data_IF_007746484853
#
_entry.id   IF_007746484853
#
_cell.length_a   1.000
_cell.length_b   1.000
_cell.length_c   1.000
_cell.angle_alpha   90.00
_cell.angle_beta   90.00
_cell.angle_gamma   90.00
#
_symmetry.space_group_name_H-M   'P 1'
#
loop_
_entity.id
_entity.type
_entity.pdbx_description
1 polymer ?
#
# COMPACT_ATOMS: atom_id res chain seq x y z
N UNK A 1 24.11 -29.66 76.41
CA UNK A 1 23.01 -29.29 75.21
C UNK A 1 23.49 -28.26 74.58
N UNK A 2 23.80 -28.47 72.89
CA UNK A 2 24.35 -28.00 71.76
C UNK A 2 23.37 -28.20 70.89
N UNK A 3 22.54 -26.67 70.82
CA UNK A 3 21.39 -26.45 69.92
C UNK A 3 22.37 -26.21 68.37
N UNK A 4 21.93 -27.17 67.74
CA UNK A 4 22.55 -26.31 66.01
C UNK A 4 21.34 -25.73 65.38
N UNK A 5 21.87 -24.92 64.84
CA UNK A 5 21.02 -24.03 64.17
C UNK A 5 21.04 -23.94 62.29
N UNK A 6 20.66 -24.07 62.14
CA UNK A 6 20.47 -24.94 60.37
C UNK A 6 19.81 -23.39 59.70
N UNK A 7 21.10 -23.09 58.84
CA UNK A 7 21.02 -22.07 57.72
C UNK A 7 20.48 -22.61 56.29
N UNK A 8 18.65 -21.85 56.16
CA UNK A 8 18.36 -22.52 55.07
C UNK A 8 18.63 -21.35 53.80
N UNK A 9 19.44 -22.09 52.79
CA UNK A 9 20.29 -20.67 51.56
C UNK A 9 18.92 -20.86 50.60
N UNK A 10 18.19 -20.15 50.61
CA UNK A 10 17.08 -19.84 49.54
C UNK A 10 17.90 -19.61 48.40
N UNK A 11 18.04 -20.24 47.31
CA UNK A 11 18.29 -20.13 45.60
C UNK A 11 17.41 -19.54 45.54
N UNK A 12 17.18 -17.64 45.01
CA UNK A 12 16.47 -17.30 43.75
C UNK A 12 16.39 -17.47 42.88
N UNK A 13 16.07 -18.13 42.09
CA UNK A 13 16.46 -18.49 40.42
C UNK A 13 15.62 -17.12 40.07
N UNK A 14 16.12 -15.91 39.69
CA UNK A 14 15.81 -15.02 38.86
C UNK A 14 15.45 -15.27 37.38
N UNK A 15 14.35 -16.11 37.18
CA UNK A 15 13.59 -16.22 35.74
C UNK A 15 13.71 -14.95 35.07
N UNK A 16 14.65 -14.65 34.48
CA UNK A 16 15.04 -13.89 33.47
C UNK A 16 13.80 -14.10 32.36
N UNK A 17 12.28 -13.26 32.81
CA UNK A 17 11.53 -13.25 31.34
C UNK A 17 12.01 -12.44 30.11
N UNK A 18 13.09 -12.66 29.38
CA UNK A 18 13.07 -12.52 27.86
C UNK A 18 11.46 -12.05 27.67
N UNK A 19 10.83 -10.74 27.89
CA UNK A 19 9.96 -10.31 27.18
C UNK A 19 10.14 -10.38 25.70
N UNK A 20 9.35 -11.41 24.81
CA UNK A 20 9.68 -11.14 23.37
C UNK A 20 8.79 -9.82 22.99
N UNK A 21 9.69 -8.97 22.57
CA UNK A 21 9.66 -7.31 22.11
C UNK A 21 8.69 -8.29 20.94
N UNK A 22 7.38 -7.57 20.79
CA UNK A 22 6.82 -7.79 20.14
C UNK A 22 6.49 -7.33 19.14
N UNK A 23 8.15 -7.33 18.03
CA UNK A 23 8.20 -5.90 16.99
C UNK A 23 7.47 -5.52 16.12
N UNK A 24 6.75 -4.98 16.40
CA UNK A 24 5.90 -4.40 16.14
C UNK A 24 6.44 -4.06 14.41
N UNK A 25 5.52 -4.10 13.03
CA UNK A 25 5.76 -4.82 11.79
C UNK A 25 5.86 -3.16 11.49
N UNK A 26 7.02 -2.25 10.67
CA UNK A 26 6.96 -1.29 10.38
C UNK A 26 5.88 -0.89 9.24
N UNK A 27 5.60 -0.10 8.55
CA UNK A 27 4.55 0.26 7.86
C UNK A 27 5.20 0.98 6.76
N UNK A 28 4.34 1.72 5.59
CA UNK A 28 4.16 2.97 4.94
C UNK A 28 4.45 4.41 5.97
N UNK A 29 4.15 4.61 6.60
CA UNK A 29 3.64 5.56 7.67
C UNK A 29 5.29 5.71 8.61
N UNK A 30 6.11 4.54 8.56
CA UNK A 30 7.38 4.79 9.60
C UNK A 30 8.24 5.32 8.19
N UNK A 31 8.08 5.17 6.98
CA UNK A 31 9.05 5.24 6.07
C UNK A 31 9.60 6.80 6.10
N UNK A 32 10.65 7.29 5.97
CA UNK A 32 11.43 8.38 6.11
C UNK A 32 11.84 9.12 5.06
N UNK A 33 11.12 10.01 4.81
CA UNK A 33 11.10 11.00 3.57
C UNK A 33 12.11 12.23 3.67
N UNK A 34 13.05 12.37 2.49
CA UNK A 34 14.33 12.81 2.61
C UNK A 34 15.29 11.93 2.94
N UNK A 35 15.15 11.45 3.71
CA UNK A 35 16.52 10.18 4.69
C UNK A 35 16.74 8.61 3.40
N UNK A 36 18.52 8.86 3.32
CA UNK A 36 18.84 7.77 2.96
C UNK A 36 18.19 5.98 2.98
N UNK A 37 18.49 5.38 2.60
CA UNK A 37 18.31 3.80 2.45
C UNK A 37 18.57 3.39 3.73
N UNK A 38 19.85 3.07 4.09
CA UNK A 38 19.90 2.77 5.49
C UNK A 38 19.09 3.71 6.68
N UNK A 39 18.77 4.69 6.32
CA UNK A 39 17.62 5.00 7.55
C UNK A 39 16.74 4.61 7.62
N UNK A 40 16.20 3.73 6.71
CA UNK A 40 14.84 3.20 6.62
C UNK A 40 14.45 2.16 7.76
N UNK A 41 13.38 2.06 8.04
CA UNK A 41 13.22 0.33 8.62
C UNK A 41 13.59 -0.22 8.32
N UNK A 42 14.07 -0.93 9.27
CA UNK A 42 14.76 -2.41 9.25
C UNK A 42 13.63 -3.04 8.26
N UNK A 43 14.57 -3.97 7.06
CA UNK A 43 13.89 -4.98 5.64
C UNK A 43 12.95 -6.04 6.80
N UNK A 44 13.21 -6.42 7.84
CA UNK A 44 12.84 -7.61 8.59
C UNK A 44 11.25 -7.17 9.31
N UNK A 45 11.29 -6.04 8.94
CA UNK A 45 9.95 -5.11 9.27
C UNK A 45 9.05 -5.73 8.60
N UNK A 46 9.41 -5.97 7.07
CA UNK A 46 8.43 -5.88 6.16
C UNK A 46 8.14 -7.65 5.81
N UNK A 47 7.08 -7.68 5.16
CA UNK A 47 7.17 -9.51 4.58
C UNK A 47 7.94 -9.60 3.57
N UNK A 48 7.71 -8.34 2.53
CA UNK A 48 7.97 -8.71 1.32
C UNK A 48 8.62 -7.40 0.54
N UNK A 49 9.41 -7.34 -0.55
CA UNK A 49 9.90 -6.63 -1.41
C UNK A 49 9.68 -6.46 -2.72
N UNK A 50 9.34 -5.63 -3.56
CA UNK A 50 9.39 -5.90 -5.07
C UNK A 50 9.93 -5.10 -6.07
N UNK A 51 10.16 -4.54 -7.06
CA UNK A 51 10.07 -3.86 -7.83
C UNK A 51 8.86 -3.22 -8.44
N UNK A 52 8.67 -2.33 -8.02
CA UNK A 52 7.09 -1.62 -8.54
C UNK A 52 7.05 -1.36 -10.11
N UNK A 53 5.51 -1.08 -10.42
CA UNK A 53 5.22 -0.95 -11.67
C UNK A 53 4.40 0.05 -11.66
N UNK A 54 4.69 1.34 -10.70
CA UNK A 54 3.01 2.25 -10.76
C UNK A 54 1.74 1.78 -10.22
N UNK A 55 1.67 1.03 -9.07
CA UNK A 55 0.33 0.27 -8.59
C UNK A 55 0.29 -0.79 -9.48
N UNK A 56 1.13 -1.35 -10.48
CA UNK A 56 0.43 -2.50 -11.11
C UNK A 56 1.32 -3.54 -10.62
N UNK A 57 1.45 -4.67 -11.36
CA UNK A 57 1.64 -5.55 -11.06
C UNK A 57 3.14 -5.56 -9.88
N UNK A 58 4.00 -6.53 -9.29
CA UNK A 58 5.64 -6.56 -9.08
C UNK A 58 5.90 -6.90 -10.23
N UNK A 59 7.22 -6.65 -10.45
CA UNK A 59 8.23 -6.95 -11.01
C UNK A 59 8.98 -7.94 -10.94
N UNK A 60 9.92 -7.27 -10.21
CA UNK A 60 11.39 -8.13 -9.31
C UNK A 60 11.40 -7.93 -8.02
N UNK A 61 11.05 -9.74 -7.37
CA UNK A 61 11.49 -9.93 -6.23
C UNK A 61 12.91 -9.39 -5.45
N UNK A 62 12.63 -8.67 -4.25
CA UNK A 62 14.03 -8.24 -3.92
C UNK A 62 13.84 -8.89 -2.11
N UNK A 63 15.23 -8.34 -2.11
CA UNK A 63 15.85 -8.80 -0.57
C UNK A 63 15.68 -7.96 0.64
N UNK A 64 15.05 -6.45 0.41
CA UNK A 64 14.84 -5.53 1.06
C UNK A 64 15.23 -4.33 0.13
N UNK A 65 15.73 -3.04 0.98
CA UNK A 65 15.65 -1.81 0.83
C UNK A 65 17.07 -1.60 -0.33
N UNK A 66 17.54 -2.05 -0.06
CA UNK A 66 19.40 -2.41 -0.49
C UNK A 66 19.29 -2.54 -2.03
N UNK A 67 18.24 -3.45 -2.35
CA UNK A 67 17.91 -3.93 -3.82
C UNK A 67 17.40 -2.83 -4.57
N UNK A 68 17.30 -1.77 -4.46
CA UNK A 68 16.42 -0.71 -4.95
C UNK A 68 16.71 -0.18 -6.87
N UNK A 69 18.27 -0.71 -6.39
CA UNK A 69 19.16 -0.45 -7.66
C UNK A 69 18.72 -1.51 -8.73
N UNK A 70 18.42 -2.31 -8.55
CA UNK A 70 17.47 -3.42 -8.95
C UNK A 70 16.36 -3.45 -10.13
N UNK A 71 16.03 -2.13 -9.43
CA UNK A 71 14.75 -1.51 -10.26
C UNK A 71 14.73 -0.58 -11.55
N UNK A 72 13.86 -0.41 -12.64
CA UNK A 72 13.75 0.28 -13.54
C UNK A 72 13.91 1.66 -12.94
N UNK A 73 14.36 2.58 -13.33
CA UNK A 73 14.17 4.30 -13.21
C UNK A 73 12.63 4.16 -13.90
N UNK A 74 11.62 5.22 -13.47
CA UNK A 74 10.58 5.86 -13.69
C UNK A 74 11.16 6.92 -14.74
N UNK A 75 10.63 7.53 -15.48
CA UNK A 75 10.61 8.61 -16.46
C UNK A 75 11.07 9.92 -15.61
N UNK A 76 10.65 9.67 -14.51
CA UNK A 76 11.06 10.73 -13.48
C UNK A 76 12.59 10.42 -12.71
N UNK A 77 13.27 9.66 -13.13
CA UNK A 77 14.38 9.08 -12.24
C UNK A 77 14.28 7.89 -10.94
N UNK A 78 13.19 7.94 -10.67
CA UNK A 78 12.63 7.10 -9.41
C UNK A 78 12.87 5.97 -9.76
N UNK A 79 13.35 5.20 -8.33
CA UNK A 79 12.94 3.54 -8.38
C UNK A 79 12.28 3.06 -7.92
N UNK A 80 11.09 2.67 -8.20
CA UNK A 80 9.86 2.24 -7.28
C UNK A 80 10.18 0.83 -6.40
N UNK A 81 9.84 0.88 -5.50
CA UNK A 81 10.14 -0.33 -4.27
C UNK A 81 9.27 -0.84 -3.73
N UNK A 82 8.45 -1.45 -4.08
CA UNK A 82 7.01 -1.91 -3.40
C UNK A 82 7.50 -2.55 -1.96
N UNK A 83 6.94 -2.44 -0.82
CA UNK A 83 6.97 -3.24 0.46
C UNK A 83 5.28 -3.63 1.02
N UNK A 84 5.37 -5.10 1.58
CA UNK A 84 4.06 -5.28 1.98
C UNK A 84 4.62 -5.77 3.35
N UNK A 85 3.85 -5.17 4.94
CA UNK A 85 3.48 -4.97 5.93
C UNK A 85 2.33 -6.35 6.63
N UNK A 86 1.19 -6.58 6.19
CA UNK A 86 0.55 -7.53 6.83
C UNK A 86 0.17 -8.83 5.27
N UNK A 87 -0.64 -9.48 5.52
CA UNK A 87 -0.84 -10.59 5.08
C UNK A 87 -2.09 -11.03 5.20
N UNK A 88 -2.96 -10.24 5.69
CA UNK A 88 -4.49 -10.40 5.67
C UNK A 88 -5.39 -10.39 4.43
N UNK A 89 -4.80 -9.90 3.60
CA UNK A 89 -5.20 -10.03 2.04
C UNK A 89 -3.96 -11.12 0.88
N UNK A 90 -3.95 -12.27 1.13
CA UNK A 90 -3.54 -12.91 -0.47
C UNK A 90 -4.16 -12.57 -1.37
N UNK A 91 -3.33 -11.79 -1.96
CA UNK A 91 -4.00 -11.87 -3.55
C UNK A 91 -3.46 -12.37 -4.51
N UNK A 92 -4.38 -13.15 -4.49
CA UNK A 92 -4.79 -14.27 -5.63
C UNK A 92 -4.78 -13.35 -6.67
N UNK A 93 -3.79 -12.57 -7.61
CA UNK A 93 -3.82 -12.89 -8.81
C UNK A 93 -3.34 -13.99 -9.60
N UNK A 94 -3.88 -14.96 -8.84
CA UNK A 94 -4.61 -16.79 -9.56
C UNK A 94 -5.83 -16.43 -10.24
N UNK A 95 -6.17 -15.62 -11.42
CA UNK A 95 -6.16 -15.62 -12.34
C UNK A 95 -5.76 -17.16 -13.10
N UNK A 96 -6.65 -18.43 -13.45
CA UNK A 96 -6.30 -19.35 -13.39
C UNK A 96 -4.98 -19.45 -14.62
N UNK A 97 -4.82 -18.77 -14.99
CA UNK A 97 -3.89 -18.38 -16.24
C UNK A 97 -3.30 -16.88 -16.66
N UNK A 98 -2.72 -16.28 -15.47
CA UNK A 98 -2.11 -15.42 -15.05
C UNK A 98 -0.46 -15.89 -14.47
N UNK A 99 0.41 -15.23 -15.78
CA UNK A 99 1.45 -15.32 -14.46
C UNK A 99 1.93 -15.80 -13.42
N UNK A 100 2.98 -16.80 -13.31
CA UNK A 100 2.87 -17.38 -11.79
C UNK A 100 3.78 -16.03 -10.89
N UNK A 101 4.38 -15.36 -11.45
CA UNK A 101 4.98 -14.01 -10.72
C UNK A 101 3.76 -12.86 -10.09
N UNK A 102 2.94 -13.24 -10.75
CA UNK A 102 1.72 -11.65 -10.16
C UNK A 102 1.46 -12.77 -9.10
N UNK A 103 1.44 -13.87 -8.96
CA UNK A 103 0.34 -14.46 -8.29
C UNK A 103 0.78 -14.91 -6.68
N UNK A 104 2.23 -14.23 -6.76
CA UNK A 104 2.54 -14.54 -4.83
C UNK A 104 2.96 -13.25 -4.36
N UNK A 105 2.50 -12.36 -4.90
CA UNK A 105 2.61 -10.72 -4.25
C UNK A 105 1.49 -10.89 -3.47
N UNK A 106 1.47 -11.37 -2.04
CA UNK A 106 0.28 -11.20 -1.15
C UNK A 106 0.27 -9.32 -1.17
N UNK A 107 -0.79 -8.96 -0.92
CA UNK A 107 -0.75 -7.17 -0.55
C UNK A 107 -0.94 -7.00 0.44
N UNK A 108 -1.13 -5.42 0.52
CA UNK A 108 -1.15 -4.86 2.25
C UNK A 108 -2.39 -4.05 2.44
N UNK A 109 -2.94 -4.13 3.85
CA UNK A 109 -4.00 -3.51 4.31
C UNK A 109 -3.44 -1.69 4.56
N UNK A 110 -4.47 -0.74 3.98
CA UNK A 110 -4.55 0.42 4.59
C UNK A 110 -5.90 0.89 5.03
N UNK A 111 -6.08 1.59 5.92
CA UNK A 111 -7.51 2.17 6.58
C UNK A 111 -8.34 0.99 5.81
N UNK A 112 -8.58 -0.43 5.88
CA UNK A 112 -9.37 -1.09 5.63
C UNK A 112 -9.56 -1.59 4.34
N UNK A 113 -8.67 -1.03 3.10
CA UNK A 113 -8.74 -0.88 2.29
C UNK A 113 -7.57 -1.58 1.25
N UNK A 114 -7.64 -3.06 0.48
CA UNK A 114 -6.07 -3.37 0.18
C UNK A 114 -5.60 -2.38 -0.90
N UNK A 115 -4.54 -2.37 -0.39
CA UNK A 115 -3.61 -1.33 -1.15
C UNK A 115 -2.33 -1.84 -2.06
N UNK A 116 -1.28 -1.32 -2.45
CA UNK A 116 -0.32 -1.38 -3.22
C UNK A 116 0.54 -0.50 -2.13
N UNK A 117 1.48 -0.42 -1.68
CA UNK A 117 2.52 0.57 -0.77
C UNK A 117 4.13 0.71 -1.56
N UNK A 118 4.39 1.61 -1.47
CA UNK A 118 5.73 2.14 -2.44
C UNK A 118 6.52 3.07 -1.79
N UNK A 119 7.60 2.60 -1.40
CA UNK A 119 8.90 3.71 -1.68
C UNK A 119 9.38 3.63 -2.71
N UNK A 120 9.60 5.09 -3.38
CA UNK A 120 10.32 5.25 -4.45
C UNK A 120 11.76 6.64 -4.46
N UNK A 121 12.73 5.70 -4.54
CA UNK A 121 14.28 6.29 -4.37
C UNK A 121 14.78 6.96 -5.75
N UNK A 122 15.85 8.32 -5.40
CA UNK A 122 16.42 8.10 -6.50
C UNK A 122 17.55 7.79 -6.58
N UNK A 123 18.28 7.62 -7.23
CA UNK A 123 19.73 7.08 -7.64
C UNK A 123 20.90 6.77 -6.32
N UNK A 124 20.75 8.22 -5.57
CA UNK A 124 21.45 8.23 -4.68
C UNK A 124 20.88 7.23 -3.21
N UNK A 125 19.64 6.56 -3.33
CA UNK A 125 19.49 5.74 -2.95
C UNK A 125 18.74 6.97 -1.39
N UNK A 126 18.17 8.05 -2.13
CA UNK A 126 17.26 8.70 -0.80
C UNK A 126 15.66 8.46 -1.58
N UNK A 127 15.12 8.45 -0.13
CA UNK A 127 13.76 8.29 -0.10
C UNK A 127 12.95 9.19 -0.52
N UNK A 128 12.91 9.92 -2.20
CA UNK A 128 12.06 11.01 -2.31
C UNK A 128 10.50 11.02 -2.63
N UNK A 129 9.91 9.59 -2.25
CA UNK A 129 8.31 9.54 -2.31
C UNK A 129 7.90 8.62 -2.07
N UNK A 130 7.11 8.31 -1.13
CA UNK A 130 5.84 7.24 -1.14
C UNK A 130 4.58 7.26 -1.79
N UNK A 131 4.46 6.16 -2.34
CA UNK A 131 2.79 5.91 -2.94
C UNK A 131 2.55 4.60 -2.65
N UNK A 132 0.93 5.24 -2.71
CA UNK A 132 -0.14 4.11 -2.42
C UNK A 132 -1.27 4.09 -3.28
N UNK A 133 -1.55 2.44 -3.74
CA UNK A 133 -2.67 3.21 -4.57
C UNK A 133 -3.62 1.91 -4.51
N UNK A 134 -4.48 1.52 -4.56
CA UNK A 134 -5.87 0.79 -4.02
C UNK A 134 -5.29 -0.25 -5.26
N UNK A 135 -5.62 -1.25 -4.58
CA UNK A 135 -5.35 -2.48 -5.52
C UNK A 135 -6.16 -2.98 -5.63
N UNK A 136 -6.28 -3.31 -7.35
CA UNK A 136 -7.47 -3.42 -8.38
C UNK A 136 -7.33 -5.07 -8.67
N UNK A 137 -6.56 -5.93 -8.74
CA UNK A 137 -6.04 -7.24 -8.83
C UNK A 137 -7.65 -8.07 -7.96
N UNK A 138 -7.74 -8.58 -9.01
CA UNK A 138 -8.63 -10.07 -8.02
C UNK A 138 -8.72 -10.97 -7.20
N UNK A 139 -9.20 -10.96 -6.46
CA UNK A 139 -9.37 -12.22 -5.24
C UNK A 139 -10.06 -13.31 -5.64
N UNK A 140 -9.38 -14.15 -5.03
CA UNK A 140 -9.84 -16.06 -5.54
C UNK A 140 -10.47 -16.42 -4.27
N UNK A 141 -10.14 -15.95 -3.03
CA UNK A 141 -10.51 -16.42 -1.35
C UNK A 141 -11.89 -16.65 -1.29
N UNK A 142 -12.83 -17.38 -1.61
CA UNK A 142 -14.48 -17.41 -1.83
C UNK A 142 -15.45 -17.03 -0.92
N UNK A 143 -14.05 -17.40 0.88
CA UNK A 143 -14.51 -16.92 1.82
C UNK A 143 -14.78 -15.02 2.52
N UNK A 144 -14.13 -14.65 1.54
CA UNK A 144 -13.82 -13.58 1.94
C UNK A 144 -14.24 -11.92 0.08
N UNK A 145 -14.47 -13.34 -0.61
CA UNK A 145 -14.62 -12.52 -2.09
C UNK A 145 -16.18 -11.44 -2.05
N UNK A 146 -16.59 -12.00 -1.04
CA UNK A 146 -17.77 -10.56 -1.34
C UNK A 146 -17.29 -8.99 -0.34
N UNK A 147 -16.61 -9.00 0.39
CA UNK A 147 -16.27 -8.17 1.46
C UNK A 147 -15.41 -7.17 0.23
N UNK A 148 -14.65 -8.27 -0.22
CA UNK A 148 -13.56 -7.75 -0.89
C UNK A 148 -13.69 -7.15 -2.22
N UNK A 149 -14.95 -7.37 -2.49
CA UNK A 149 -15.50 -6.94 -3.59
C UNK A 149 -16.31 -5.94 -3.63
N UNK A 150 -16.83 -5.60 -2.54
CA UNK A 150 -17.42 -4.38 -1.58
C UNK A 150 -16.12 -3.33 -1.73
N UNK A 151 -14.97 -3.22 -0.83
CA UNK A 151 -14.17 -2.71 -0.90
C UNK A 151 -13.48 -2.09 -2.37
N UNK A 152 -13.37 -3.08 -3.22
CA UNK A 152 -12.95 -2.20 -4.57
C UNK A 152 -14.18 -1.82 -5.26
N UNK A 153 -15.29 -2.06 -4.71
CA UNK A 153 -16.40 -1.22 -5.84
C UNK A 153 -16.45 0.53 -4.73
N UNK A 154 -15.61 0.04 -3.42
CA UNK A 154 -15.62 1.10 -2.64
C UNK A 154 -14.07 2.09 -3.06
N UNK A 155 -13.02 1.77 -3.45
CA UNK A 155 -11.83 1.93 -3.37
C UNK A 155 -11.74 3.20 -3.70
N UNK A 156 -12.44 4.09 -4.09
CA UNK A 156 -12.17 5.48 -4.50
C UNK A 156 -12.41 6.43 -3.12
N UNK A 157 -13.39 5.79 -2.19
CA UNK A 157 -13.58 6.71 -0.65
C UNK A 157 -12.01 6.33 -0.13
N UNK A 158 -10.92 5.45 -0.07
CA UNK A 158 -9.83 5.64 0.33
C UNK A 158 -8.75 6.58 -0.38
N UNK A 159 -9.56 7.55 -1.29
CA UNK A 159 -9.03 9.27 -1.36
C UNK A 159 -9.79 10.12 -0.44
N UNK A 160 -10.47 9.90 -0.03
CA UNK A 160 -11.44 11.00 0.75
C UNK A 160 -10.66 10.78 2.37
N UNK A 161 -10.44 9.08 2.35
CA UNK A 161 -9.94 8.94 4.11
C UNK A 161 -8.21 9.67 4.35
N UNK A 162 -7.73 9.26 2.70
CA UNK A 162 -6.16 10.05 2.73
C UNK A 162 -6.12 11.44 2.37
N UNK A 163 -6.97 11.77 1.93
CA UNK A 163 -7.27 13.35 2.10
C UNK A 163 -7.54 14.22 3.57
N UNK A 164 -8.54 13.42 3.84
CA UNK A 164 -8.88 14.01 5.38
C UNK A 164 -7.47 13.50 6.54
N UNK A 165 -6.43 12.56 6.41
CA UNK A 165 -5.48 12.05 7.37
C UNK A 165 -4.50 13.39 7.05
N UNK A 166 -4.26 13.89 5.96
CA UNK A 166 -3.66 14.91 5.13
C UNK A 166 -3.82 15.79 5.53
N UNK A 167 -5.16 16.28 5.90
CA UNK A 167 -6.03 17.89 6.33
C UNK A 167 -6.05 18.86 4.85
N UNK A 168 -5.97 17.95 4.01
CA UNK A 168 -6.90 18.51 2.67
C UNK A 168 -8.15 18.48 3.37
N UNK A 169 -8.45 20.22 2.25
CA UNK A 169 -10.00 20.49 2.13
C UNK A 169 -10.33 20.40 1.08
N UNK A 170 -11.30 19.24 0.63
CA UNK A 170 -11.72 18.98 -0.50
C UNK A 170 -11.92 20.86 -1.47
N UNK A 171 -12.96 21.18 -0.55
CA UNK A 171 -13.24 22.70 -1.23
C UNK A 171 -12.23 23.49 -1.61
N UNK A 172 -11.29 23.74 -1.30
CA UNK A 172 -9.50 24.17 -1.19
C UNK A 172 -8.69 23.74 -2.44
N UNK A 173 -8.64 22.87 -1.87
CA UNK A 173 -7.30 21.40 -2.51
C UNK A 173 -7.58 21.04 -3.55
N UNK A 174 -8.57 20.51 -3.55
CA UNK A 174 -9.01 19.67 -4.94
C UNK A 174 -9.78 20.05 -5.80
N UNK A 175 -9.99 19.38 -7.51
CA UNK A 175 -10.38 19.73 -7.73
C UNK A 175 -11.02 18.67 -8.88
N UNK A 176 -12.40 18.73 -9.15
CA UNK A 176 -13.14 17.68 -9.80
C UNK A 176 -12.82 17.85 -11.54
N UNK A 177 -12.74 17.08 -11.97
CA UNK A 177 -12.40 16.99 -13.18
C UNK A 177 -13.09 16.39 -14.41
N UNK A 178 -13.35 16.79 -15.23
CA UNK A 178 -15.02 16.52 -15.90
C UNK A 178 -14.54 15.27 -17.05
N UNK A 179 -15.78 14.74 -16.82
CA UNK A 179 -15.71 13.31 -17.84
C UNK A 179 -14.57 13.52 -19.49
N UNK A 180 -14.35 12.31 -19.05
CA UNK A 180 -13.44 12.56 -20.59
C UNK A 180 -14.20 11.59 -21.53
N UNK A 181 -14.02 11.68 -23.09
CA UNK A 181 -14.75 11.14 -24.15
C UNK A 181 -14.66 9.33 -23.59
N UNK A 182 -16.01 9.03 -23.72
CA UNK A 182 -15.66 7.81 -23.28
C UNK A 182 -16.08 7.27 -21.83
N UNK A 183 -16.26 8.34 -20.61
CA UNK A 183 -16.24 8.25 -19.59
C UNK A 183 -17.70 8.67 -19.11
N UNK A 184 -18.67 8.14 -18.08
CA UNK A 184 -19.76 8.23 -17.54
C UNK A 184 -19.66 7.97 -16.36
N UNK A 185 -21.28 8.26 -15.33
CA UNK A 185 -21.45 7.96 -14.20
C UNK A 185 -21.56 6.72 -14.17
N UNK A 186 -21.46 6.04 -12.71
CA UNK A 186 -22.25 5.00 -12.14
C UNK A 186 -23.62 5.25 -11.54
N UNK A 187 -24.22 5.05 -12.18
CA UNK A 187 -25.91 5.36 -11.85
C UNK A 187 -25.32 7.16 -11.38
N UNK A 188 -25.95 7.72 -10.34
CA UNK A 188 -25.64 9.42 -10.55
C UNK A 188 -24.56 9.87 -10.25
N UNK A 189 -23.61 8.92 -9.56
CA UNK A 189 -22.29 8.83 -9.10
C UNK A 189 -21.38 9.14 -9.69
N UNK A 190 -20.50 10.03 -10.01
CA UNK A 190 -19.27 10.45 -11.21
C UNK A 190 -18.61 11.42 -10.15
N UNK A 191 -17.39 10.56 -9.63
CA UNK A 191 -15.89 10.66 -9.04
C UNK A 191 -14.71 10.87 -10.07
N UNK A 192 -14.31 11.79 -9.80
CA UNK A 192 -12.85 12.28 -10.93
C UNK A 192 -12.43 13.60 -10.53
N UNK A 193 -11.50 13.28 -8.96
CA UNK A 193 -10.86 14.25 -8.18
C UNK A 193 -9.33 14.18 -8.01
N UNK A 194 -9.13 14.83 -7.98
CA UNK A 194 -7.23 15.29 -8.22
C UNK A 194 -6.98 16.52 -6.74
N UNK A 195 -6.18 16.11 -5.58
CA UNK A 195 -5.98 16.80 -5.01
C UNK A 195 -4.72 17.26 -4.67
N UNK A 196 -4.11 18.85 -4.07
CA UNK A 196 -2.66 18.71 -3.90
C UNK A 196 -2.73 19.42 -2.67
N UNK A 197 -1.59 19.16 -1.80
CA UNK A 197 -1.59 20.05 -0.69
C UNK A 197 -0.01 20.12 -0.49
N UNK A 198 0.53 21.66 -0.13
CA UNK A 198 1.82 21.29 0.15
C UNK A 198 1.72 21.43 1.56
N UNK A 199 2.52 20.68 2.03
CA UNK A 199 2.67 20.40 3.84
C UNK A 199 3.74 21.27 3.68
N UNK A 200 4.02 22.70 4.21
CA UNK A 200 5.13 23.50 4.26
C UNK A 200 5.90 23.08 5.69
N UNK A 201 4.90 22.68 6.35
CA UNK A 201 5.86 22.34 7.69
C UNK A 201 6.63 21.10 7.90
N UNK A 202 6.43 20.29 6.67
CA UNK A 202 7.22 18.82 6.96
C UNK A 202 7.95 19.02 5.35
N UNK A 203 7.56 19.95 4.25
CA UNK A 203 8.72 19.97 3.51
C UNK A 203 8.22 18.99 2.08
N UNK A 204 6.98 18.74 1.89
CA UNK A 204 6.43 17.54 1.52
C UNK A 204 5.13 18.11 0.60
N UNK A 205 5.36 17.38 -0.34
CA UNK A 205 3.82 17.37 -1.35
C UNK A 205 3.05 16.44 -1.30
N UNK A 206 2.05 16.57 -0.88
CA UNK A 206 1.15 15.53 -1.14
C UNK A 206 -0.13 15.51 -2.16
N UNK A 207 -0.53 14.90 -3.05
CA UNK A 207 -1.31 14.64 -4.00
C UNK A 207 -2.26 13.53 -3.94
N UNK A 208 -3.88 13.70 -3.69
CA UNK A 208 -4.46 12.35 -3.63
C UNK A 208 -5.37 12.61 -4.87
N UNK A 209 -5.55 11.44 -5.44
CA UNK A 209 -6.63 10.91 -6.16
C UNK A 209 -7.43 10.37 -6.64
N UNK A 210 -8.76 10.30 -6.59
CA UNK A 210 -9.97 9.31 -6.54
C UNK A 210 -10.74 9.34 -7.79
N UNK A 211 -10.95 8.28 -8.22
CA UNK A 211 -11.79 8.11 -9.25
C UNK A 211 -12.64 6.90 -8.85
N UNK A 212 -13.85 6.77 -9.90
CA UNK A 212 -15.47 6.53 -9.52
C UNK A 212 -16.46 6.63 -10.74
N UNK A 213 -15.82 5.74 -11.80
CA UNK A 213 -16.67 5.85 -13.16
C UNK A 213 -16.69 5.09 -14.17
N UNK A 214 -17.80 4.96 -14.84
CA UNK A 214 -17.44 3.91 -15.90
C UNK A 214 -16.48 4.61 -17.51
N UNK A 215 -15.46 3.70 -18.00
CA UNK A 215 -14.90 3.74 -19.21
C UNK A 215 -15.86 3.24 -20.08
N UNK A 216 -16.16 3.42 -21.71
CA UNK A 216 -16.25 3.32 -22.85
C UNK A 216 -15.34 1.43 -22.67
N UNK A 217 -15.95 0.65 -23.27
CA UNK A 217 -14.27 -0.57 -23.48
C UNK A 217 -13.30 -1.52 -22.14
N UNK A 218 -14.00 -0.67 -21.02
CA UNK A 218 -13.86 -1.43 -20.07
C UNK A 218 -14.79 -2.84 -19.87
N UNK A 219 -13.55 -3.70 -20.08
CA UNK A 219 -14.26 -5.38 -19.56
C UNK A 219 -13.57 -5.52 -18.55
N UNK A 220 -14.04 -6.14 -17.78
CA UNK A 220 -13.68 -6.67 -16.90
C UNK A 220 -14.29 -8.27 -16.36
N UNK A 221 -13.34 -9.18 -15.74
CA UNK A 221 -13.73 -10.45 -15.06
C UNK A 221 -14.86 -10.34 -14.31
N UNK A 222 -16.22 -11.25 -14.82
CA UNK A 222 -17.18 -11.76 -13.60
C UNK A 222 -16.49 -12.28 -12.37
N UNK A 223 -16.63 -11.65 -11.24
CA UNK A 223 -16.10 -12.52 -10.04
C UNK A 223 -16.96 -13.56 -9.87
N UNK A 224 -18.08 -13.58 -10.28
CA UNK A 224 -19.09 -14.95 -10.05
C UNK A 224 -19.11 -15.94 -11.04
N UNK A 225 -18.11 -15.74 -11.94
CA UNK A 225 -18.04 -16.65 -13.47
C UNK A 225 -16.62 -15.60 -14.08
N UNK A 226 -15.55 -16.29 -13.62
CA UNK A 226 -14.53 -15.88 -13.89
C UNK A 226 -14.01 -15.89 -15.56
N UNK A 227 -14.80 -17.25 -15.69
CA UNK A 227 -14.59 -16.95 -17.36
C UNK A 227 -15.38 -16.12 -18.11
N UNK A 228 -16.56 -15.17 -18.30
CA UNK A 228 -17.03 -14.35 -18.55
C UNK A 228 -16.54 -13.02 -18.72
N UNK A 229 -16.38 -12.20 -19.68
CA UNK A 229 -15.90 -10.75 -19.30
C UNK A 229 -17.41 -10.21 -19.61
N UNK A 230 -17.76 -9.39 -18.28
CA UNK A 230 -18.32 -8.66 -18.28
C UNK A 230 -18.48 -7.16 -18.67
N UNK A 231 -19.73 -6.75 -19.55
CA UNK A 231 -19.13 -5.53 -20.33
C UNK A 231 -20.00 -4.43 -19.10
N UNK A 232 -18.92 -3.02 -18.98
CA UNK A 232 -19.42 -2.55 -18.18
C UNK A 232 -19.44 -2.12 -17.07
N UNK A 233 -18.55 -2.70 -16.05
CA UNK A 233 -17.25 -2.35 -15.26
C UNK A 233 -16.71 -1.27 -15.04
N UNK A 234 -17.10 -0.21 -14.03
CA UNK A 234 -16.24 0.85 -13.74
C UNK A 234 -14.94 0.64 -12.94
N UNK A 235 -13.90 1.91 -12.74
CA UNK A 235 -13.38 2.35 -12.31
C UNK A 235 -13.88 2.87 -11.08
N UNK A 236 -12.76 2.05 -9.73
CA UNK A 236 -13.17 2.51 -8.79
C UNK A 236 -11.66 2.41 -8.05
N UNK A 237 -11.02 3.52 -8.00
CA UNK A 237 -9.33 3.91 -7.83
C UNK A 237 -9.16 4.65 -6.84
N UNK A 238 -8.02 4.93 -6.12
CA UNK A 238 -7.58 6.05 -5.55
C UNK A 238 -5.88 5.87 -5.46
N UNK A 239 -5.49 6.92 -4.98
CA UNK A 239 -4.07 7.02 -5.35
C UNK A 239 -3.40 8.23 -4.04
N UNK A 240 -2.66 8.17 -3.81
CA UNK A 240 -1.83 9.10 -2.44
C UNK A 240 -0.75 9.01 -2.94
N UNK A 241 0.21 9.98 -3.07
CA UNK A 241 1.48 10.17 -3.54
C UNK A 241 1.96 11.17 -2.91
N UNK A 242 3.15 11.11 -1.60
CA UNK A 242 3.87 12.44 -0.97
C UNK A 242 4.96 12.05 -1.60
N UNK A 243 5.66 13.48 -1.63
CA UNK A 243 7.03 13.67 -2.47
C UNK A 243 7.44 14.51 -1.57
N UNK A 244 8.63 14.63 -1.70
CA UNK A 244 9.51 15.74 -0.89
C UNK A 244 9.42 16.87 -2.08
N UNK A 245 9.37 18.17 -1.09
CA UNK A 245 9.03 19.50 -2.12
C UNK A 245 10.21 19.65 -2.80
N UNK A 246 10.16 19.74 -4.00
CA UNK A 246 11.15 21.19 -4.78
C UNK A 246 12.26 22.02 -3.85
N UNK A 247 13.03 21.88 -3.87
CA UNK A 247 13.65 23.46 -3.38
C UNK A 247 13.17 24.31 -3.56
#
# INVERSE_FOLDING_TARGET
>A
MRSAAALLLGLFCWSSATAAEDLRRATVWDLKLGMPVSAQPASDQFRGFACGSNGGPPRRQLSGWDDFRRCDAEANGLREVYCEYDDEYEYIARARDLPREVSRWAGTTEAGFPVVVSALFDDGGVLKGIRVVTDSRPEYRTDTADANLRKRADAYLFGGLMAARHGIEPARDCVSLPAAEGESAVGELFVKQSCELADASRGHMVYVRANYFRKTGQSGVNPQLPTQLTQGQFESSARLDISVSPP
#
